data_IF_020817195465
#
_entry.id   IF_020817195465
#
_cell.length_a   1.000
_cell.length_b   1.000
_cell.length_c   1.000
_cell.angle_alpha   90.00
_cell.angle_beta   90.00
_cell.angle_gamma   90.00
#
_symmetry.space_group_name_H-M   'P 1'
#
loop_
_entity.id
_entity.type
_entity.pdbx_description
1 polymer ?
#
# COMPACT_ATOMS: atom_id res chain seq x y z
N UNK A 1 5.13 -18.99 -20.72
CA UNK A 1 4.67 -18.07 -20.18
C UNK A 1 5.41 -17.97 -18.93
N UNK A 2 6.01 -16.48 -18.49
CA UNK A 2 6.67 -16.24 -16.79
C UNK A 2 5.92 -16.35 -15.71
N UNK A 3 4.33 -16.87 -16.32
CA UNK A 3 3.18 -16.94 -15.29
C UNK A 3 3.11 -18.45 -15.14
N UNK A 4 2.96 -19.09 -15.79
CA UNK A 4 2.77 -20.41 -15.56
C UNK A 4 3.29 -21.53 -16.21
N UNK A 5 4.87 -20.94 -16.31
CA UNK A 5 5.46 -21.95 -17.01
C UNK A 5 6.29 -22.76 -15.96
N UNK A 6 7.25 -23.56 -16.37
CA UNK A 6 8.11 -24.25 -15.14
C UNK A 6 9.49 -23.62 -14.51
N UNK A 7 9.63 -21.98 -14.92
CA UNK A 7 10.20 -21.32 -14.00
C UNK A 7 9.13 -19.99 -13.74
N UNK A 8 8.08 -20.43 -13.17
CA UNK A 8 6.88 -19.48 -12.52
C UNK A 8 7.34 -18.71 -11.50
N UNK A 9 6.78 -17.25 -11.72
CA UNK A 9 7.86 -16.30 -10.37
C UNK A 9 6.77 -16.09 -9.04
N UNK A 10 7.43 -16.95 -8.08
CA UNK A 10 7.06 -17.09 -6.98
C UNK A 10 7.02 -15.80 -5.53
N UNK A 11 7.06 -14.73 -6.42
CA UNK A 11 6.50 -13.16 -5.71
C UNK A 11 5.92 -13.27 -4.24
N UNK A 12 5.01 -14.10 -3.70
CA UNK A 12 4.62 -14.37 -2.79
C UNK A 12 4.82 -14.27 -1.56
N UNK A 13 6.16 -14.60 -1.34
CA UNK A 13 7.31 -14.65 -0.19
C UNK A 13 7.75 -13.09 -0.09
N UNK A 14 8.00 -12.52 -0.71
CA UNK A 14 8.22 -11.00 -0.87
C UNK A 14 7.33 -10.39 -0.20
N UNK A 15 6.29 -10.40 -0.88
CA UNK A 15 5.04 -9.60 -0.53
C UNK A 15 4.67 -9.73 0.57
N UNK A 16 4.34 -10.84 0.95
CA UNK A 16 3.92 -11.69 2.44
C UNK A 16 4.84 -11.26 3.60
N UNK A 17 6.50 -10.86 3.22
CA UNK A 17 7.47 -10.28 4.40
C UNK A 17 6.71 -8.79 4.13
N UNK A 18 7.43 -8.27 3.17
CA UNK A 18 7.51 -6.94 3.11
C UNK A 18 6.43 -5.73 3.41
N UNK A 19 5.09 -5.90 3.46
CA UNK A 19 4.30 -5.32 3.81
C UNK A 19 3.64 -5.29 5.30
N UNK A 20 4.23 -6.79 6.05
CA UNK A 20 3.94 -6.36 7.03
C UNK A 20 5.13 -5.22 8.24
N UNK A 21 6.86 -5.91 7.09
CA UNK A 21 7.61 -4.68 8.00
C UNK A 21 7.42 -3.22 7.42
N UNK A 22 7.24 -2.89 6.91
CA UNK A 22 6.63 -1.79 6.50
C UNK A 22 5.55 -0.93 7.23
N UNK A 23 4.35 -2.25 7.48
CA UNK A 23 3.51 -1.92 8.55
C UNK A 23 3.85 -1.20 9.66
N UNK A 24 5.06 -2.16 10.68
CA UNK A 24 5.80 -1.94 11.25
C UNK A 24 6.57 -1.05 11.97
N UNK A 25 6.92 -0.40 10.72
CA UNK A 25 8.04 0.54 10.36
C UNK A 25 7.20 1.79 10.71
N UNK A 26 6.17 2.05 10.06
CA UNK A 26 5.35 3.18 10.31
C UNK A 26 4.38 3.16 12.01
N UNK A 27 3.93 2.09 12.68
CA UNK A 27 3.72 1.87 13.50
C UNK A 27 4.78 2.56 14.75
N UNK A 28 6.05 1.60 14.67
CA UNK A 28 7.19 2.65 15.44
C UNK A 28 7.80 3.90 14.93
N UNK A 29 7.37 4.46 14.16
CA UNK A 29 7.56 5.64 13.11
C UNK A 29 6.33 6.30 14.26
N UNK A 30 5.39 5.93 14.41
CA UNK A 30 4.55 6.71 14.74
C UNK A 30 4.99 6.73 16.75
N UNK A 31 4.73 5.54 17.18
CA UNK A 31 5.02 5.55 18.76
C UNK A 31 6.36 6.20 18.62
N UNK A 32 7.54 6.48 17.99
CA UNK A 32 8.40 6.94 18.44
C UNK A 32 7.96 8.70 18.63
N UNK A 33 7.24 9.23 17.37
CA UNK A 33 6.80 10.71 17.28
C UNK A 33 5.67 10.81 17.81
N UNK A 34 4.92 10.22 18.96
CA UNK A 34 3.80 9.94 19.43
C UNK A 34 3.59 11.57 20.23
N UNK A 35 4.32 12.29 20.64
CA UNK A 35 4.36 13.61 21.20
C UNK A 35 4.40 14.95 20.59
N UNK A 36 5.10 14.43 19.59
CA UNK A 36 4.87 15.52 18.14
C UNK A 36 3.72 15.32 17.32
N UNK A 37 3.02 16.82 17.57
CA UNK A 37 1.45 16.61 17.25
C UNK A 37 1.56 16.71 15.86
N UNK A 38 2.59 17.57 15.13
CA UNK A 38 2.46 17.47 13.55
C UNK A 38 3.45 16.34 12.93
N UNK A 39 4.31 15.86 13.15
CA UNK A 39 4.69 14.51 13.02
C UNK A 39 3.91 13.36 12.87
N UNK A 40 2.68 12.66 14.44
CA UNK A 40 1.86 12.16 14.46
C UNK A 40 0.66 12.01 13.54
N UNK A 41 0.52 13.61 13.27
CA UNK A 41 -0.62 13.59 12.13
C UNK A 41 0.09 13.15 11.14
N UNK A 42 1.20 13.65 10.30
CA UNK A 42 1.78 13.23 8.79
C UNK A 42 1.83 11.77 8.90
N UNK A 43 2.81 11.31 9.82
CA UNK A 43 3.04 9.64 9.76
C UNK A 43 1.43 8.60 9.94
N UNK A 44 0.84 9.39 10.79
CA UNK A 44 -0.58 8.87 10.59
C UNK A 44 -1.26 9.03 9.33
N UNK A 45 -1.42 9.75 8.93
CA UNK A 45 -2.30 10.00 7.49
C UNK A 45 -1.50 8.64 6.52
N UNK A 46 -0.11 9.04 6.59
CA UNK A 46 0.62 7.65 5.57
C UNK A 46 0.60 6.52 6.00
N UNK A 47 0.54 6.02 7.13
CA UNK A 47 -0.17 5.31 7.99
C UNK A 47 -1.58 4.43 7.41
N UNK A 48 -2.96 4.94 7.44
CA UNK A 48 -3.92 5.03 6.77
C UNK A 48 -4.24 4.44 5.51
N UNK A 49 -3.29 5.85 4.70
CA UNK A 49 -3.07 5.07 2.93
C UNK A 49 -2.32 4.15 3.04
N UNK A 50 -1.95 3.70 3.15
CA UNK A 50 -1.31 2.36 3.44
C UNK A 50 -1.89 1.02 3.45
N UNK A 51 -2.25 1.33 4.76
CA UNK A 51 -3.27 0.68 5.21
C UNK A 51 -4.58 0.02 4.34
N UNK A 52 -5.15 1.21 4.30
CA UNK A 52 -5.69 1.09 2.74
C UNK A 52 -5.91 0.17 1.66
N UNK A 53 -4.33 0.40 0.90
CA UNK A 53 -4.17 0.12 0.00
C UNK A 53 -3.54 -1.39 0.08
N UNK A 54 -3.24 -1.46 1.23
CA UNK A 54 -2.78 -3.27 1.62
C UNK A 54 -4.16 -4.12 2.02
N UNK A 55 -5.47 -3.37 2.23
CA UNK A 55 -6.53 -3.85 2.45
C UNK A 55 -7.03 -4.07 0.88
N UNK A 56 -6.72 -3.13 -0.04
CA UNK A 56 -7.55 -3.36 -1.65
C UNK A 56 -6.66 -4.49 -1.80
N UNK A 57 -5.47 -4.34 -1.46
CA UNK A 57 -4.67 -5.82 -2.29
C UNK A 57 -4.92 -6.71 -1.74
N UNK A 58 -5.30 -7.19 -0.58
CA UNK A 58 -5.84 -8.41 -0.11
C UNK A 58 -7.10 -9.09 -0.78
N UNK A 59 -8.10 -8.05 -0.32
CA UNK A 59 -9.48 -8.29 -0.63
C UNK A 59 -9.91 -8.31 -2.31
N UNK A 60 -8.96 -7.84 -3.14
CA UNK A 60 -9.16 -7.71 -4.53
C UNK A 60 -7.99 -8.18 -5.60
N UNK A 61 -6.76 -7.42 -5.09
CA UNK A 61 -5.51 -7.83 -6.48
C UNK A 61 -5.25 -8.88 -6.47
N UNK A 62 -5.19 -9.61 -5.00
CA UNK A 62 -4.47 -10.75 -4.54
C UNK A 62 -5.52 -12.26 -4.93
N UNK A 63 -6.57 -12.03 -4.98
CA UNK A 63 -7.56 -12.86 -5.35
C UNK A 63 -7.71 -13.17 -6.99
N UNK A 64 -7.86 -11.95 -7.37
CA UNK A 64 -7.69 -11.57 -9.09
C UNK A 64 -6.49 -12.24 -9.75
N UNK A 65 -5.14 -11.57 -8.96
CA UNK A 65 -4.05 -12.34 -9.64
C UNK A 65 -3.86 -14.01 -9.68
N UNK A 66 -4.58 -14.29 -8.34
CA UNK A 66 -4.72 -15.93 -8.46
C UNK A 66 -5.29 -16.55 -9.34
N UNK A 67 -6.31 -15.58 -10.15
CA UNK A 67 -7.51 -15.96 -10.86
C UNK A 67 -6.63 -16.24 -12.56
N UNK A 68 -5.60 -14.76 -12.49
CA UNK A 68 -5.44 -14.98 -13.87
C UNK A 68 -4.36 -15.95 -13.91
N UNK A 69 -3.56 -16.50 -12.72
CA UNK A 69 -2.35 -17.74 -12.49
C UNK A 69 -3.14 -18.73 -13.37
N UNK A 70 -4.16 -19.03 -12.51
CA UNK A 70 -5.42 -20.09 -12.83
C UNK A 70 -6.24 -19.95 -13.73
N UNK A 71 -6.12 -18.87 -14.65
CA UNK A 71 -6.98 -19.01 -16.07
C UNK A 71 -6.93 -20.10 -16.94
N UNK A 72 -6.06 -20.93 -17.08
CA UNK A 72 -6.11 -21.73 -17.66
C UNK A 72 -7.13 -23.15 -17.41
N UNK A 73 -7.42 -23.02 -16.24
CA UNK A 73 -7.93 -24.07 -15.61
C UNK A 73 -9.96 -23.46 -15.18
N UNK A 74 -9.83 -22.54 -15.97
CA UNK A 74 -11.42 -21.65 -15.81
C UNK A 74 -12.02 -21.30 -17.04
N UNK A 75 -13.58 -21.62 -16.93
CA UNK A 75 -14.29 -21.56 -18.48
C UNK A 75 -14.29 -20.00 -18.16
N UNK A 76 -13.48 -19.28 -18.10
CA UNK A 76 -14.16 -17.38 -18.72
C UNK A 76 -13.47 -17.45 -19.68
N UNK A 77 -14.27 -16.82 -20.81
CA UNK A 77 -13.90 -15.87 -21.89
C UNK A 77 -12.96 -15.32 -22.39
N UNK A 78 -12.12 -15.48 -23.36
CA UNK A 78 -10.49 -14.26 -23.95
C UNK A 78 -11.19 -12.83 -23.65
N UNK A 79 -12.32 -12.70 -24.01
CA UNK A 79 -13.37 -11.17 -23.84
C UNK A 79 -13.29 -11.15 -22.63
N UNK A 80 -13.74 -11.74 -21.75
CA UNK A 80 -13.81 -11.22 -19.96
C UNK A 80 -12.58 -10.94 -19.34
N UNK A 81 -11.56 -11.82 -19.39
CA UNK A 81 -10.11 -12.03 -18.75
C UNK A 81 -9.63 -10.65 -19.59
N UNK A 82 -9.80 -10.45 -20.94
CA UNK A 82 -9.39 -9.19 -21.05
C UNK A 82 -10.05 -7.34 -19.98
N UNK A 83 -11.53 -7.56 -20.19
CA UNK A 83 -12.23 -6.43 -19.32
C UNK A 83 -11.61 -7.01 -17.87
N UNK A 84 -10.98 -7.91 -17.19
CA UNK A 84 -10.48 -8.05 -16.07
C UNK A 84 -9.45 -7.34 -15.58
N UNK A 85 -8.38 -7.63 -16.58
CA UNK A 85 -7.14 -7.07 -16.82
C UNK A 85 -7.06 -5.95 -17.04
N UNK A 86 -8.08 -4.90 -17.87
CA UNK A 86 -7.90 -3.84 -18.15
C UNK A 86 -8.34 -3.03 -16.66
N UNK A 87 -9.38 -3.80 -15.92
CA UNK A 87 -9.98 -3.20 -15.11
C UNK A 87 -8.69 -3.20 -13.16
N UNK A 88 -8.17 -4.17 -13.49
CA UNK A 88 -6.50 -4.79 -12.80
C UNK A 88 -5.64 -3.66 -12.95
N UNK A 89 -6.15 -3.80 -13.95
CA UNK A 89 -4.51 -2.68 -14.92
C UNK A 89 -4.51 -1.01 -13.65
N UNK A 90 -5.84 -0.68 -14.30
CA UNK A 90 -6.41 0.94 -13.92
C UNK A 90 -6.53 1.14 -12.31
N UNK A 91 -6.92 -0.15 -11.57
CA UNK A 91 -7.07 0.24 -10.12
C UNK A 91 -5.71 0.26 -9.80
N UNK A 92 -4.83 -1.18 -10.42
CA UNK A 92 -2.83 -0.80 -9.72
C UNK A 92 -2.53 0.29 -9.85
N UNK A 93 -2.64 1.66 -10.96
CA UNK A 93 -2.76 2.65 -10.73
C UNK A 93 -3.18 3.60 -9.93
N UNK A 94 -4.34 3.55 -9.83
CA UNK A 94 -4.96 4.30 -8.90
C UNK A 94 -4.35 3.52 -7.17
N UNK A 95 -4.21 2.46 -7.01
CA UNK A 95 -3.30 1.81 -5.73
C UNK A 95 -2.12 2.22 -5.36
N UNK A 96 -1.53 2.48 -6.59
CA UNK A 96 -0.07 3.17 -6.35
C UNK A 96 0.11 4.69 -5.93
N UNK A 97 -0.84 5.12 -7.40
CA UNK A 97 -1.06 6.40 -6.37
C UNK A 97 -1.39 7.04 -5.12
N UNK A 98 -2.54 5.91 -4.47
CA UNK A 98 -2.65 6.17 -3.07
C UNK A 98 -1.17 6.11 -2.50
N UNK A 99 -0.50 5.10 -2.80
CA UNK A 99 0.38 4.60 -2.28
C UNK A 99 1.85 5.53 -1.84
N UNK A 100 2.08 6.42 -3.32
CA UNK A 100 2.63 7.14 -3.36
C UNK A 100 2.48 8.86 -2.94
N UNK A 101 1.09 9.09 -3.03
CA UNK A 101 0.69 10.32 -2.10
C UNK A 101 0.65 9.84 -0.52
N UNK A 102 1.15 8.60 -0.10
CA UNK A 102 1.49 8.15 1.38
C UNK A 102 2.56 8.21 1.26
N UNK A 103 3.78 8.97 1.11
CA UNK A 103 4.94 9.04 1.15
C UNK A 103 5.18 10.50 1.40
N UNK A 104 4.16 11.07 0.85
CA UNK A 104 4.27 13.09 0.80
C UNK A 104 4.12 13.75 2.54
N UNK A 105 3.42 12.82 3.10
CA UNK A 105 3.18 13.22 4.47
C UNK A 105 4.46 12.62 5.23
N UNK A 106 5.07 11.88 4.77
CA UNK A 106 6.45 11.15 5.60
C UNK A 106 7.74 12.35 5.31
N UNK A 107 7.77 12.55 4.30
CA UNK A 107 8.55 13.69 3.83
C UNK A 107 7.82 14.61 4.52
N UNK A 108 7.11 15.38 4.65
CA UNK A 108 6.59 16.60 5.52
C UNK A 108 7.56 16.24 6.78
N UNK A 109 6.67 15.12 7.29
CA UNK A 109 7.06 14.67 9.14
C UNK A 109 8.60 15.28 9.31
N UNK A 110 9.75 14.20 8.40
CA UNK A 110 10.68 14.60 8.41
C UNK A 110 11.15 16.08 8.92
N UNK A 111 10.48 17.23 7.99
CA UNK A 111 10.87 18.73 8.28
C UNK A 111 10.50 18.99 9.31
N UNK A 112 9.26 18.07 10.25
CA UNK A 112 8.74 19.19 11.04
C UNK A 112 9.88 18.90 12.91
N UNK A 113 10.20 20.03 13.35
CA UNK A 113 11.06 19.83 14.46
C UNK A 113 10.71 19.33 15.36
N UNK A 114 11.26 18.68 16.59
CA UNK A 114 10.69 18.30 17.96
C UNK A 114 10.07 19.31 18.73
N UNK A 115 10.64 20.35 18.79
CA UNK A 115 10.36 21.60 19.43
C UNK A 115 9.08 22.37 18.21
N UNK A 116 8.11 22.21 18.67
CA UNK A 116 6.61 23.25 18.04
C UNK A 116 6.74 24.45 19.27
N UNK A 117 6.68 25.28 18.44
CA UNK A 117 7.06 26.40 19.44
C UNK A 117 5.53 26.00 20.04
N UNK A 118 5.25 26.27 21.15
CA UNK A 118 3.45 26.51 22.47
C UNK A 118 3.34 27.76 21.33
N UNK A 119 2.11 27.42 20.45
CA UNK A 119 1.30 28.94 20.01
C UNK A 119 0.56 29.14 21.08
N UNK A 120 1.02 30.17 21.86
CA UNK A 120 0.82 30.83 23.15
C UNK A 120 -0.87 31.51 22.48
N UNK A 121 -1.71 31.07 23.16
CA UNK A 121 -3.00 31.54 23.36
C UNK A 121 -2.46 32.62 23.86
N UNK A 122 -3.74 33.98 23.29
CA UNK A 122 -3.93 35.10 23.80
C UNK A 122 -4.43 35.00 25.02
N UNK A 123 -4.01 35.50 26.22
CA UNK A 123 -5.00 35.92 27.40
C UNK A 123 -6.28 36.79 27.22
#
# INVERSE_FOLDING_TARGET
>A
MVVNGPYGLHEELFWTLIHPLLILSLVVSLALNWKIRARRRLIGISLTLYALAIVATAFYFVPELRAFKNSPNLAVSPAEWFARGQRWQKLSWLRGTVMYLGIVPLLLALTKPVNEPQRTKPL
#
